data_IF_751089600876
#
_entry.id   IF_751089600876
#
_cell.length_a   1.000
_cell.length_b   1.000
_cell.length_c   1.000
_cell.angle_alpha   90.00
_cell.angle_beta   90.00
_cell.angle_gamma   90.00
#
_symmetry.space_group_name_H-M   'P 1'
#
loop_
_entity.id
_entity.type
_entity.pdbx_description
1 polymer ?
#
# COMPACT_ATOMS: atom_id res chain seq x y z
N UNK A 1 -9.08 -17.44 19.71
CA UNK A 1 -10.17 -18.14 18.06
C UNK A 1 -9.30 -17.26 17.26
N UNK A 2 -8.45 -17.25 16.26
CA UNK A 2 -8.02 -16.67 15.48
C UNK A 2 -8.37 -17.21 13.75
N UNK A 3 -8.76 -16.26 13.28
CA UNK A 3 -9.49 -16.16 12.18
C UNK A 3 -8.82 -15.18 11.23
N UNK A 4 -7.93 -16.41 10.53
CA UNK A 4 -6.69 -16.11 9.28
C UNK A 4 -7.70 -15.57 8.37
N UNK A 5 -7.63 -14.20 7.67
CA UNK A 5 -8.29 -13.69 6.80
C UNK A 5 -6.97 -13.49 5.73
N UNK A 6 -6.90 -14.06 4.67
CA UNK A 6 -6.06 -13.91 3.77
C UNK A 6 -6.95 -12.69 2.80
N UNK A 7 -6.18 -11.67 2.51
CA UNK A 7 -6.39 -10.73 1.93
C UNK A 7 -5.88 -10.92 0.74
N UNK A 8 -6.34 -11.06 -0.61
CA UNK A 8 -5.98 -11.26 -1.70
C UNK A 8 -6.35 -9.80 -2.52
N UNK A 9 -5.53 -9.22 -2.50
CA UNK A 9 -5.12 -7.57 -3.27
C UNK A 9 -4.47 -7.92 -4.67
N UNK A 10 -5.46 -7.82 -5.47
CA UNK A 10 -5.51 -7.52 -7.33
C UNK A 10 -5.15 -5.96 -7.53
N UNK A 11 -4.09 -5.70 -7.68
CA UNK A 11 -4.14 -4.48 -8.07
C UNK A 11 -4.03 -4.47 -9.65
N UNK A 12 -5.54 -3.81 -10.03
CA UNK A 12 -5.89 -3.55 -11.18
C UNK A 12 -5.24 -1.70 -11.73
N UNK A 13 -4.18 -2.11 -12.36
CA UNK A 13 -3.60 -0.72 -12.84
C UNK A 13 -4.80 -0.34 -14.22
N UNK A 14 -5.39 0.58 -13.97
CA UNK A 14 -6.46 1.53 -14.77
C UNK A 14 -5.32 2.46 -15.69
N UNK A 15 -5.07 2.24 -16.66
CA UNK A 15 -3.93 3.54 -17.42
C UNK A 15 -5.53 4.41 -17.56
N UNK A 16 -5.54 5.50 -17.90
CA UNK A 16 -6.39 6.74 -18.02
C UNK A 16 -4.84 7.98 -18.80
N UNK A 17 -4.69 8.01 -20.04
CA UNK A 17 -3.92 8.36 -20.74
C UNK A 17 -4.87 9.86 -20.82
N UNK A 18 -4.24 11.02 -20.27
CA UNK A 18 -4.50 12.50 -20.00
C UNK A 18 -4.31 13.07 -18.91
N UNK A 19 -2.86 13.75 -18.77
CA UNK A 19 -2.41 14.95 -18.77
C UNK A 19 -1.08 15.14 -18.60
N UNK A 20 -0.79 15.69 -19.35
CA UNK A 20 0.65 16.48 -19.98
C UNK A 20 0.82 17.48 -18.96
N UNK A 21 1.80 17.04 -17.73
CA UNK A 21 2.30 17.57 -16.48
C UNK A 21 3.80 17.02 -16.15
N UNK A 22 4.59 17.56 -16.54
CA UNK A 22 5.88 16.71 -15.85
C UNK A 22 5.87 16.64 -14.58
N UNK A 23 5.99 15.90 -14.40
CA UNK A 23 5.75 14.73 -12.89
C UNK A 23 7.78 14.33 -12.51
N UNK A 24 8.67 15.76 -12.26
CA UNK A 24 9.95 15.28 -12.14
C UNK A 24 10.30 14.50 -11.04
N UNK A 25 9.01 13.66 -10.63
CA UNK A 25 8.84 12.68 -9.77
C UNK A 25 8.05 11.43 -9.96
N UNK A 26 8.49 10.07 -9.96
CA UNK A 26 7.49 9.33 -10.20
C UNK A 26 7.85 8.68 -8.89
N UNK A 27 6.21 8.33 -8.44
CA UNK A 27 6.18 7.48 -7.10
C UNK A 27 4.66 6.65 -6.84
N UNK A 28 4.44 6.21 -6.36
CA UNK A 28 2.91 5.57 -5.91
C UNK A 28 2.86 5.91 -4.40
N UNK A 29 1.11 6.15 -4.41
CA UNK A 29 0.50 6.48 -3.36
C UNK A 29 0.41 5.17 -3.02
N UNK A 30 0.22 4.52 -1.70
CA UNK A 30 -0.84 3.11 -1.41
C UNK A 30 -1.46 4.02 -0.09
N UNK A 31 -2.79 3.35 -0.27
CA UNK A 31 -3.85 3.85 0.83
C UNK A 31 -4.67 3.17 1.41
N UNK A 32 -4.18 2.48 3.08
CA UNK A 32 -4.88 1.36 3.38
C UNK A 32 -5.74 2.34 4.36
N UNK A 33 -6.81 1.24 4.53
CA UNK A 33 -7.76 1.52 5.33
C UNK A 33 -8.14 0.12 6.38
N UNK A 34 -7.88 0.34 7.10
CA UNK A 34 -8.06 -0.49 8.76
C UNK A 34 -9.51 -1.31 9.11
N UNK A 35 -9.43 -2.38 8.63
CA UNK A 35 -10.91 -3.23 8.51
C UNK A 35 -11.29 -3.83 9.98
N UNK A 36 -12.64 -3.86 10.60
CA UNK A 36 -12.60 -4.43 11.75
C UNK A 36 -13.23 -5.79 11.41
N UNK A 37 -12.47 -6.66 13.16
CA UNK A 37 -12.83 -7.79 13.14
C UNK A 37 -14.11 -7.50 14.76
N UNK A 38 -14.98 -7.90 13.87
CA UNK A 38 -16.15 -7.98 14.87
C UNK A 38 -17.06 -6.89 15.64
N UNK A 39 -17.94 -6.51 15.06
CA UNK A 39 -18.81 -5.77 15.57
C UNK A 39 -19.25 -4.54 16.37
N UNK A 40 -17.66 -4.05 16.66
CA UNK A 40 -17.68 -2.65 17.65
C UNK A 40 -16.32 -2.15 16.93
N UNK A 41 -15.92 -0.56 16.67
CA UNK A 41 -14.94 0.34 16.02
C UNK A 41 -13.48 0.24 17.03
N UNK A 42 -13.26 -1.08 17.27
CA UNK A 42 -11.85 -0.61 18.31
C UNK A 42 -11.01 -2.14 18.35
N UNK A 43 -10.08 -1.73 17.93
CA UNK A 43 -8.71 -2.55 18.08
C UNK A 43 -7.98 -3.41 16.59
N UNK A 44 -9.02 -2.36 15.68
CA UNK A 44 -8.22 -3.11 14.09
C UNK A 44 -7.37 -1.83 13.64
N UNK A 45 -6.31 -1.13 14.05
CA UNK A 45 -5.39 -0.31 14.39
C UNK A 45 -3.93 -0.61 14.75
N UNK A 46 -2.85 -0.26 14.01
CA UNK A 46 -1.69 -0.38 14.37
C UNK A 46 -0.85 -0.32 13.24
N UNK A 47 0.49 -0.99 13.10
CA UNK A 47 1.55 -0.63 12.24
C UNK A 47 0.65 -0.35 11.03
N UNK A 48 1.01 0.39 10.06
CA UNK A 48 1.11 0.25 8.60
C UNK A 48 2.68 -0.69 8.07
N UNK A 49 1.69 -1.24 7.17
CA UNK A 49 2.93 -2.40 6.16
C UNK A 49 4.09 -1.82 5.71
N UNK A 50 5.22 -2.14 5.83
CA UNK A 50 6.39 -2.13 5.20
C UNK A 50 5.68 -2.29 3.68
N UNK A 51 6.18 -1.30 2.15
CA UNK A 51 5.64 -1.60 0.76
C UNK A 51 6.80 -1.70 0.37
N UNK A 52 6.70 -2.61 -0.58
CA UNK A 52 7.82 -2.76 -1.81
C UNK A 52 7.11 -3.02 -3.15
N UNK A 53 7.71 -2.13 -4.05
CA UNK A 53 7.26 -1.77 -5.26
C UNK A 53 8.30 -2.51 -6.12
N UNK A 54 7.27 -3.23 -7.38
CA UNK A 54 8.31 -3.76 -8.65
C UNK A 54 7.29 -3.56 -10.03
N UNK A 55 8.31 -3.59 -11.26
CA UNK A 55 7.84 -3.46 -12.45
C UNK A 55 6.97 -5.21 -13.04
N UNK A 56 6.64 -4.74 -14.06
CA UNK A 56 6.52 -5.98 -14.71
C UNK A 56 7.47 -7.17 -14.72
N UNK A 57 8.36 -6.80 -14.46
CA UNK A 57 9.80 -7.74 -14.58
C UNK A 57 10.07 -8.45 -13.57
N UNK A 58 9.69 -7.64 -12.64
CA UNK A 58 9.93 -8.33 -11.18
C UNK A 58 11.18 -7.51 -10.35
N UNK A 59 11.57 -6.05 -11.46
CA UNK A 59 12.83 -5.19 -10.42
C UNK A 59 12.25 -4.36 -9.67
N UNK A 60 12.71 -4.30 -8.48
CA UNK A 60 12.64 -3.64 -7.67
C UNK A 60 12.78 -1.99 -7.69
N UNK A 61 11.94 -1.13 -7.66
CA UNK A 61 11.28 0.14 -7.75
C UNK A 61 11.25 1.44 -6.62
N UNK A 62 11.00 0.21 -5.35
CA UNK A 62 11.20 1.80 -4.39
C UNK A 62 10.28 0.72 -3.42
N UNK A 63 10.67 1.26 -1.69
CA UNK A 63 10.40 0.90 -0.50
C UNK A 63 9.70 2.15 0.07
N UNK A 64 8.80 1.90 1.19
CA UNK A 64 8.56 2.89 2.02
C UNK A 64 8.77 1.84 3.57
N UNK A 65 10.05 1.76 4.64
CA UNK A 65 9.60 0.84 5.65
C UNK A 65 9.25 1.61 6.67
N UNK A 66 8.56 1.14 7.73
CA UNK A 66 8.52 1.98 8.69
C UNK A 66 7.61 3.06 8.91
N UNK A 67 6.06 2.90 7.68
CA UNK A 67 5.48 4.20 7.22
C UNK A 67 4.85 5.00 8.23
N UNK A 68 4.44 4.49 9.56
CA UNK A 68 3.84 5.19 10.96
C UNK A 68 2.75 3.96 11.25
N UNK A 69 1.81 4.55 11.70
CA UNK A 69 0.92 3.97 12.54
C UNK A 69 -0.69 4.22 12.12
N UNK A 70 -1.97 3.24 11.50
CA UNK A 70 -3.41 3.34 11.21
C UNK A 70 -4.09 3.44 12.44
N UNK A 71 -4.86 4.31 12.56
CA UNK A 71 -5.92 3.93 14.11
C UNK A 71 -7.24 3.19 13.65
N UNK A 72 -7.88 2.87 14.60
CA UNK A 72 -9.30 1.99 14.10
C UNK A 72 -9.93 2.11 13.24
N UNK A 73 -10.77 1.89 12.03
CA UNK A 73 -11.49 2.60 11.39
C UNK A 73 -11.02 3.61 10.42
N UNK A 74 -9.78 4.08 10.33
CA UNK A 74 -9.45 5.29 10.03
C UNK A 74 -8.11 4.78 8.99
N UNK A 75 -8.00 5.42 7.51
CA UNK A 75 -7.23 5.14 6.60
C UNK A 75 -5.93 5.89 6.47
N UNK A 76 -4.80 5.22 6.46
CA UNK A 76 -3.26 5.61 6.14
C UNK A 76 -3.19 6.04 5.18
N UNK A 77 -1.88 6.96 4.88
CA UNK A 77 -1.32 7.30 3.26
C UNK A 77 0.23 6.88 3.38
N UNK A 78 0.38 5.57 2.53
CA UNK A 78 1.90 5.70 2.15
C UNK A 78 2.70 6.02 1.29
N UNK A 79 3.81 6.75 1.04
CA UNK A 79 4.13 7.40 -0.17
C UNK A 79 5.59 6.95 0.11
N UNK A 80 5.47 6.02 -1.27
CA UNK A 80 7.14 5.31 -2.12
C UNK A 80 7.45 6.36 -3.25
N UNK A 81 9.36 6.72 -3.18
CA UNK A 81 9.55 6.89 -3.96
C UNK A 81 10.02 6.22 -5.00
N UNK A 82 9.65 6.24 -6.68
CA UNK A 82 10.35 5.18 -7.26
C UNK A 82 11.83 5.46 -7.31
N UNK A 83 12.80 4.71 -8.01
CA UNK A 83 13.60 4.85 -8.93
C UNK A 83 13.60 5.86 -10.41
N UNK A 84 13.86 6.90 -9.87
CA UNK A 84 14.02 7.86 -11.04
C UNK A 84 14.32 7.51 -12.10
N UNK A 85 15.35 5.97 -12.10
CA UNK A 85 15.97 5.75 -13.67
C UNK A 85 15.42 5.17 -14.51
N UNK A 86 14.28 4.22 -13.81
CA UNK A 86 13.54 3.15 -14.47
C UNK A 86 12.05 4.35 -15.13
N UNK A 87 12.03 4.98 -14.35
CA UNK A 87 10.41 5.72 -14.79
C UNK A 87 9.39 5.16 -15.22
N UNK A 88 9.11 4.31 -14.28
CA UNK A 88 8.22 3.12 -14.33
C UNK A 88 6.83 3.39 -13.40
N UNK A 89 5.81 2.72 -13.47
CA UNK A 89 4.80 2.70 -12.60
C UNK A 89 5.01 0.95 -12.18
N UNK A 90 4.45 1.27 -10.77
CA UNK A 90 4.42 0.14 -10.24
C UNK A 90 3.12 -1.16 -10.07
N UNK A 91 3.14 -1.90 -10.92
CA UNK A 91 2.03 -2.86 -11.01
C UNK A 91 1.81 -4.44 -9.82
N UNK A 92 2.77 -4.48 -9.32
CA UNK A 92 3.28 -5.04 -8.10
C UNK A 92 3.29 -4.34 -6.91
N UNK A 93 3.10 -4.87 -5.54
CA UNK A 93 3.13 -4.59 -4.41
C UNK A 93 3.63 -5.71 -3.21
N UNK A 94 4.39 -5.60 -2.51
CA UNK A 94 4.59 -6.85 -1.36
C UNK A 94 4.33 -5.66 0.02
N UNK A 95 3.51 -6.60 0.47
CA UNK A 95 3.19 -6.04 1.80
C UNK A 95 4.08 -6.82 2.94
N UNK A 96 4.80 -6.08 3.60
CA UNK A 96 5.41 -6.87 5.01
C UNK A 96 4.56 -6.52 6.46
N UNK A 97 3.99 -6.87 7.40
CA UNK A 97 3.47 -6.58 8.44
C UNK A 97 5.00 -6.72 9.57
N UNK A 98 4.35 -5.02 10.26
CA UNK A 98 5.68 -4.87 11.11
C UNK A 98 5.10 -5.24 12.38
N UNK A 99 5.43 -4.94 13.81
CA UNK A 99 5.36 -5.32 15.33
C UNK A 99 3.96 -5.43 15.32
N UNK A 100 3.21 -4.52 15.26
CA UNK A 100 2.43 -4.34 15.82
C UNK A 100 0.94 -4.79 14.02
N UNK A 101 0.42 -6.08 13.43
CA UNK A 101 0.15 -5.86 12.16
C UNK A 101 -1.54 -5.51 12.83
N UNK A 102 -1.92 -4.84 11.16
CA UNK A 102 -3.02 -4.46 11.12
C UNK A 102 -4.19 -5.12 10.52
N UNK A 103 -5.07 -5.15 10.30
CA UNK A 103 -6.51 -5.60 9.61
C UNK A 103 -6.73 -4.85 8.34
N UNK A 104 -6.05 -5.02 6.92
CA UNK A 104 -6.18 -4.51 5.86
C UNK A 104 -7.57 -4.86 5.48
N UNK A 105 -8.67 -3.99 5.67
CA UNK A 105 -9.93 -4.07 4.82
C UNK A 105 -9.90 -3.45 3.09
N UNK A 106 -8.63 -2.69 2.92
CA UNK A 106 -8.59 -2.20 1.60
C UNK A 106 -6.94 -1.88 1.31
N UNK A 107 -6.66 -1.91 0.53
CA UNK A 107 -5.22 -1.35 -0.48
C UNK A 107 -5.42 -0.77 -1.66
N UNK A 108 -5.33 0.71 -1.92
CA UNK A 108 -5.50 1.23 -3.09
C UNK A 108 -3.99 1.88 -3.68
N UNK A 109 -3.54 1.79 -4.62
CA UNK A 109 -2.23 2.27 -5.00
C UNK A 109 -2.20 3.18 -6.19
N UNK A 110 -2.03 4.77 -6.02
CA UNK A 110 -2.10 5.15 -7.21
C UNK A 110 -0.98 6.09 -7.79
#
# INVERSE_FOLDING_TARGET
MAAGLAVFVEVLGISTAMEIFKRDFIGSTIKIAAGLDGGVLSGAGGDLPDVRLFNEFGVFLGIAAEPGVVESGEAGVIKVTHNNALKQQAPYTLFSANENAIYIAMASIT
#
